data_IF_099067512540
#
_entry.id   IF_099067512540
#
_cell.length_a   1.000
_cell.length_b   1.000
_cell.length_c   1.000
_cell.angle_alpha   90.00
_cell.angle_beta   90.00
_cell.angle_gamma   90.00
#
_symmetry.space_group_name_H-M   'P 1'
#
loop_
_entity.id
_entity.type
_entity.pdbx_description
1 polymer ?
#
# COMPACT_ATOMS: atom_id res chain seq x y z
N UNK A 1 -24.02 36.51 -22.70
CA UNK A 1 -23.22 35.22 -22.31
C UNK A 1 -23.33 34.99 -21.31
N UNK A 2 -23.92 34.09 -20.37
CA UNK A 2 -24.70 33.47 -19.27
C UNK A 2 -23.23 32.83 -18.43
N UNK A 3 -22.57 32.96 -17.84
CA UNK A 3 -21.48 32.77 -17.14
C UNK A 3 -22.50 31.77 -16.37
N UNK A 4 -21.65 30.59 -17.19
CA UNK A 4 -22.33 29.05 -16.86
C UNK A 4 -21.60 28.84 -15.43
N UNK A 5 -22.36 28.79 -14.54
CA UNK A 5 -21.31 28.82 -12.82
C UNK A 5 -20.93 27.16 -13.11
N UNK A 6 -20.21 26.71 -13.38
CA UNK A 6 -19.26 25.23 -13.24
C UNK A 6 -19.67 24.88 -11.82
N UNK A 7 -20.47 24.25 -11.80
CA UNK A 7 -20.58 23.00 -10.93
C UNK A 7 -20.03 22.07 -10.23
N UNK A 8 -19.47 22.08 -9.58
CA UNK A 8 -18.45 21.49 -9.13
C UNK A 8 -18.85 19.96 -8.81
N UNK A 9 -19.64 19.22 -10.09
CA UNK A 9 -19.92 18.11 -9.10
C UNK A 9 -18.93 16.94 -8.36
N UNK A 10 -19.10 16.94 -7.35
CA UNK A 10 -18.04 16.08 -6.83
C UNK A 10 -18.96 14.17 -6.73
N UNK A 11 -17.71 13.80 -7.20
CA UNK A 11 -17.92 12.09 -7.28
C UNK A 11 -17.77 11.30 -5.78
N UNK A 12 -18.86 10.58 -4.84
CA UNK A 12 -18.99 9.86 -4.23
C UNK A 12 -18.65 8.74 -3.91
N UNK A 13 -17.36 8.24 -3.22
CA UNK A 13 -16.39 7.25 -2.97
C UNK A 13 -16.75 6.81 -1.59
N UNK A 14 -16.69 5.00 -1.58
CA UNK A 14 -16.21 4.53 -0.39
C UNK A 14 -14.84 3.86 -0.40
N UNK A 15 -14.22 3.78 0.90
CA UNK A 15 -12.76 3.11 0.65
C UNK A 15 -12.55 2.18 1.50
N UNK A 16 -12.31 0.71 1.69
CA UNK A 16 -11.76 -0.13 2.70
C UNK A 16 -10.34 0.01 2.74
N UNK A 17 -9.97 -0.18 3.98
CA UNK A 17 -8.65 -0.74 3.87
C UNK A 17 -8.92 -2.14 4.10
N UNK A 18 -7.34 -3.15 4.98
CA UNK A 18 -7.52 -4.40 4.66
C UNK A 18 -9.00 -5.36 4.61
N UNK A 19 -9.61 -5.87 3.90
CA UNK A 19 -10.49 -7.16 3.97
C UNK A 19 -9.98 -8.16 4.85
N UNK A 20 -9.23 -8.78 4.18
CA UNK A 20 -8.52 -10.06 4.71
C UNK A 20 -10.13 -10.64 4.57
N UNK A 21 -10.61 -10.65 3.17
CA UNK A 21 -11.54 -12.33 3.29
C UNK A 21 -12.87 -12.38 4.22
N UNK A 22 -13.62 -10.53 4.66
CA UNK A 22 -14.20 -10.70 4.99
C UNK A 22 -15.12 -9.80 4.49
N UNK A 23 -15.77 -11.06 3.52
CA UNK A 23 -16.73 -10.30 2.32
C UNK A 23 -17.82 -10.20 2.52
N UNK A 24 -18.68 -10.71 3.88
CA UNK A 24 -19.91 -10.64 4.24
C UNK A 24 -20.20 -9.46 5.23
N UNK A 25 -19.29 -9.27 6.32
CA UNK A 25 -18.93 -7.76 6.65
C UNK A 25 -18.76 -6.07 6.06
N UNK A 26 -17.69 -6.45 4.46
CA UNK A 26 -17.54 -5.81 4.19
C UNK A 26 -19.10 -5.35 3.70
N UNK A 27 -19.57 -6.43 2.62
CA UNK A 27 -20.94 -5.80 1.99
C UNK A 27 -22.26 -5.30 2.50
N UNK A 28 -22.04 -6.31 3.71
CA UNK A 28 -23.16 -5.73 4.78
C UNK A 28 -22.88 -4.19 5.50
N UNK A 29 -21.30 -3.99 5.53
CA UNK A 29 -21.21 -2.57 6.05
C UNK A 29 -21.65 -1.81 4.82
N UNK A 30 -21.27 -1.99 4.02
CA UNK A 30 -21.35 -1.17 2.51
C UNK A 30 -22.89 -1.02 2.40
N UNK A 31 -23.22 -2.03 2.22
CA UNK A 31 -25.29 -1.78 2.18
C UNK A 31 -25.74 -0.67 3.19
N UNK A 32 -25.21 -0.97 4.52
CA UNK A 32 -25.75 0.01 5.52
C UNK A 32 -25.29 1.45 5.44
N UNK A 33 -23.88 1.97 4.75
CA UNK A 33 -23.34 3.06 4.23
C UNK A 33 -24.15 3.83 3.19
N UNK A 34 -24.16 3.14 2.92
CA UNK A 34 -24.60 3.08 0.75
C UNK A 34 -26.05 3.67 1.35
N UNK A 35 -27.04 3.20 1.90
CA UNK A 35 -28.48 3.42 2.32
C UNK A 35 -28.50 4.97 3.21
N UNK A 36 -27.66 5.19 3.87
CA UNK A 36 -27.56 6.43 4.71
C UNK A 36 -26.72 7.79 4.30
N UNK A 37 -26.30 7.34 3.35
CA UNK A 37 -24.66 8.29 3.23
C UNK A 37 -24.78 8.35 1.60
N UNK A 38 -25.27 7.31 0.52
CA UNK A 38 -25.11 7.33 -0.42
C UNK A 38 -26.14 7.82 -0.97
N UNK A 39 -26.47 7.78 -2.72
CA UNK A 39 -25.70 6.87 -3.32
C UNK A 39 -23.99 7.06 -3.53
N UNK A 40 -23.38 6.03 -3.41
CA UNK A 40 -21.72 6.12 -3.57
C UNK A 40 -21.63 5.42 -5.27
N UNK A 41 -21.16 6.18 -5.99
CA UNK A 41 -20.85 5.21 -7.40
C UNK A 41 -19.51 4.08 -7.30
N UNK A 42 -18.96 4.45 -6.54
CA UNK A 42 -17.65 3.23 -6.83
C UNK A 42 -17.34 2.90 -4.82
N UNK A 43 -16.82 1.62 -4.76
CA UNK A 43 -16.09 1.26 -3.60
C UNK A 43 -14.76 1.02 -3.62
N UNK A 44 -13.56 1.61 -3.20
CA UNK A 44 -12.33 1.15 -3.53
C UNK A 44 -11.69 0.49 -2.31
N UNK A 45 -10.95 -1.07 -2.36
CA UNK A 45 -10.73 -2.12 -1.40
C UNK A 45 -9.61 -2.08 -1.27
N UNK A 46 -8.56 -1.30 -0.69
CA UNK A 46 -6.87 -0.95 -0.10
C UNK A 46 -6.42 -2.03 0.46
N UNK A 47 -5.36 -2.37 0.14
CA UNK A 47 -4.29 -3.44 1.38
C UNK A 47 -4.90 -4.93 0.75
N UNK A 48 -5.10 -5.88 1.96
CA UNK A 48 -5.01 -7.52 1.57
C UNK A 48 -6.95 -7.48 1.36
N UNK A 49 -7.39 -7.64 0.27
CA UNK A 49 -8.37 -8.44 -0.43
C UNK A 49 -9.00 -9.06 0.61
N UNK A 50 -8.22 -10.89 0.04
CA UNK A 50 -8.28 -12.55 0.42
C UNK A 50 -7.69 -12.25 1.40
N UNK A 51 -8.28 -13.06 2.13
CA UNK A 51 -7.77 -13.87 3.29
C UNK A 51 -6.58 -14.81 3.11
N UNK A 52 -5.41 -14.54 4.24
CA UNK A 52 -4.12 -15.19 3.85
C UNK A 52 -4.11 -16.69 3.57
N UNK A 53 -5.30 -17.68 4.13
CA UNK A 53 -6.01 -19.07 3.94
C UNK A 53 -6.15 -19.14 2.39
N UNK A 54 -6.29 -18.44 1.53
CA UNK A 54 -6.51 -18.20 0.32
C UNK A 54 -7.80 -18.90 -0.07
N UNK A 55 -9.60 -18.89 1.50
CA UNK A 55 -10.34 -19.26 1.65
C UNK A 55 -11.22 -18.20 0.97
N UNK A 56 -11.73 -18.62 -0.33
CA UNK A 56 -13.19 -17.68 -1.12
C UNK A 56 -14.81 -18.52 -0.67
N UNK A 57 -14.51 -18.96 0.67
CA UNK A 57 -16.16 -19.37 0.91
C UNK A 57 -17.21 -18.21 1.16
N UNK A 58 -16.83 -17.65 1.63
CA UNK A 58 -17.96 -16.31 1.66
C UNK A 58 -17.92 -15.16 0.48
N UNK A 59 -17.22 -15.27 -0.77
CA UNK A 59 -17.39 -14.96 -1.52
C UNK A 59 -17.65 -15.79 -2.85
N UNK A 60 -18.07 -17.18 -2.56
CA UNK A 60 -18.89 -17.76 -3.63
C UNK A 60 -20.42 -17.52 -4.11
N UNK A 61 -21.22 -17.03 -2.83
CA UNK A 61 -22.59 -16.73 -2.92
C UNK A 61 -22.68 -15.55 -4.23
N UNK A 62 -21.46 -14.48 -4.28
CA UNK A 62 -21.64 -13.43 -5.16
C UNK A 62 -20.99 -13.92 -6.38
N UNK A 63 -19.73 -15.03 -6.47
CA UNK A 63 -19.74 -15.20 -8.00
C UNK A 63 -20.56 -15.90 -8.69
N UNK A 64 -21.24 -17.23 -7.69
CA UNK A 64 -22.60 -17.65 -8.58
C UNK A 64 -23.62 -16.80 -8.58
N UNK A 65 -23.74 -15.53 -8.19
CA UNK A 65 -25.13 -14.70 -8.68
C UNK A 65 -25.65 -14.75 -7.36
N UNK A 66 -26.14 -15.70 -6.38
CA UNK A 66 -27.06 -16.07 -5.75
C UNK A 66 -27.22 -14.51 -4.42
N UNK A 67 -26.06 -13.48 -4.29
CA UNK A 67 -26.22 -12.39 -3.41
C UNK A 67 -25.30 -11.41 -4.62
N UNK A 68 -25.85 -10.09 -3.97
CA UNK A 68 -25.53 -8.83 -5.04
C UNK A 68 -24.61 -8.19 -4.31
N UNK A 69 -23.44 -7.46 -5.37
CA UNK A 69 -23.05 -6.38 -4.28
C UNK A 69 -23.29 -5.44 -4.74
N UNK A 70 -23.78 -4.41 -3.52
CA UNK A 70 -24.66 -2.90 -3.35
C UNK A 70 -23.97 -1.60 -3.94
N UNK A 71 -22.68 -1.81 -4.53
CA UNK A 71 -21.87 -0.87 -4.83
C UNK A 71 -20.81 -1.34 -5.71
N UNK A 72 -20.65 -0.61 -6.83
CA UNK A 72 -19.39 -1.38 -8.00
C UNK A 72 -18.09 -1.19 -7.24
N UNK A 73 -17.66 -2.54 -6.99
CA UNK A 73 -16.37 -2.41 -6.21
C UNK A 73 -14.92 -3.21 -6.72
N UNK A 74 -14.11 -1.65 -6.66
CA UNK A 74 -12.96 -2.33 -6.91
C UNK A 74 -11.63 -2.46 -6.32
N UNK A 75 -10.74 -3.74 -6.32
CA UNK A 75 -9.88 -3.77 -5.45
C UNK A 75 -8.75 -4.05 -5.93
N UNK A 76 -7.22 -3.66 -5.44
CA UNK A 76 -6.07 -3.85 -5.12
C UNK A 76 -5.97 -5.09 -4.60
N UNK A 77 -4.74 -5.93 -4.44
CA UNK A 77 -4.12 -6.65 -3.20
C UNK A 77 -2.71 -6.75 -2.74
N UNK A 78 -2.36 -7.04 -1.39
CA UNK A 78 -1.30 -6.85 -0.99
C UNK A 78 -0.12 -7.90 -1.35
N UNK A 79 -0.02 -9.27 -0.50
CA UNK A 79 0.88 -10.00 -0.18
C UNK A 79 -0.09 -11.60 -0.33
N UNK A 80 -1.18 -11.76 -0.12
CA UNK A 80 -1.85 -12.72 -0.12
C UNK A 80 -2.62 -13.93 -1.23
N UNK A 81 -1.80 -13.34 -2.32
CA UNK A 81 -1.99 -14.25 -3.75
C UNK A 81 -1.56 -15.39 -3.81
N UNK A 82 -0.10 -15.38 -2.83
CA UNK A 82 0.67 -16.80 -2.97
C UNK A 82 -0.11 -17.80 -3.03
N UNK A 83 -1.72 -17.74 -2.58
CA UNK A 83 -2.57 -18.95 -1.70
C UNK A 83 -2.75 -19.50 -3.09
N UNK A 84 -3.25 -21.08 -3.87
CA UNK A 84 -3.39 -21.13 -5.24
C UNK A 84 -4.55 -21.12 -5.57
N UNK A 85 -6.21 -21.50 -4.57
CA UNK A 85 -7.03 -20.98 -4.84
C UNK A 85 -7.54 -19.10 -5.63
N UNK A 86 -6.82 -18.46 -4.33
CA UNK A 86 -6.57 -17.07 -5.42
C UNK A 86 -6.21 -16.83 -6.61
N UNK A 87 -5.62 -17.62 -7.40
CA UNK A 87 -4.36 -17.46 -8.05
C UNK A 87 -5.02 -17.54 -8.87
N UNK A 88 -5.57 -19.14 -8.52
CA UNK A 88 -6.53 -19.70 -10.21
C UNK A 88 -7.96 -18.95 -10.17
N UNK A 89 -8.28 -18.66 -9.06
CA UNK A 89 -9.59 -17.25 -9.31
C UNK A 89 -9.26 -16.11 -9.99
N UNK A 90 -8.63 -15.55 -10.05
CA UNK A 90 -7.91 -14.25 -10.60
C UNK A 90 -7.25 -15.12 -12.14
N UNK A 91 -6.33 -15.97 -12.39
CA UNK A 91 -6.38 -16.54 -13.91
C UNK A 91 -5.71 -15.43 -14.35
N UNK A 92 -6.13 -15.38 -16.09
CA UNK A 92 -5.90 -14.50 -16.58
C UNK A 92 -5.87 -12.97 -16.22
N UNK A 93 -6.70 -12.49 -15.81
CA UNK A 93 -6.88 -11.25 -14.90
C UNK A 93 -5.62 -11.09 -14.44
N UNK A 94 -4.99 -11.76 -13.82
CA UNK A 94 -3.57 -11.05 -12.80
C UNK A 94 -3.17 -9.63 -13.23
N UNK A 95 -2.94 -9.84 -14.64
CA UNK A 95 -2.08 -8.84 -15.10
C UNK A 95 -2.96 -7.16 -15.34
N UNK A 96 -4.05 -7.52 -16.51
CA UNK A 96 -5.11 -6.47 -16.71
C UNK A 96 -5.71 -6.04 -15.71
N UNK A 97 -6.02 -6.79 -14.49
CA UNK A 97 -7.33 -6.84 -13.86
C UNK A 97 -8.51 -6.99 -14.62
N UNK A 98 -9.76 -7.17 -14.06
CA UNK A 98 -10.91 -7.64 -14.58
C UNK A 98 -12.26 -7.78 -14.25
N UNK A 99 -13.49 -7.51 -14.54
CA UNK A 99 -14.53 -8.36 -13.44
C UNK A 99 -14.55 -9.63 -13.12
N UNK A 100 -14.71 -10.32 -11.60
CA UNK A 100 -14.98 -11.29 -11.56
C UNK A 100 -15.89 -11.94 -11.62
N UNK A 101 -17.26 -10.58 -10.67
CA UNK A 101 -18.57 -10.87 -10.98
C UNK A 101 -19.30 -9.66 -11.49
N UNK A 102 -20.65 -9.56 -11.06
CA UNK A 102 -20.76 -7.90 -11.49
C UNK A 102 -20.88 -7.22 -9.82
N UNK A 103 -19.95 -5.71 -10.39
CA UNK A 103 -20.32 -5.30 -8.96
C UNK A 103 -18.61 -5.31 -8.67
N UNK A 104 -18.09 -7.08 -8.82
CA UNK A 104 -16.70 -7.11 -8.50
C UNK A 104 -15.56 -7.07 -9.47
N UNK A 105 -14.77 -5.82 -9.40
CA UNK A 105 -13.80 -5.79 -10.29
C UNK A 105 -11.83 -5.71 -10.12
N UNK A 106 -11.25 -5.98 -10.17
CA UNK A 106 -9.94 -6.69 -9.52
C UNK A 106 -9.10 -5.63 -10.66
N UNK A 107 -8.40 -4.52 -10.31
CA UNK A 107 -7.80 -3.50 -10.89
C UNK A 107 -6.40 -3.71 -11.87
N UNK A 108 -5.96 -5.25 -11.71
CA UNK A 108 -4.69 -5.53 -11.94
C UNK A 108 -3.78 -5.29 -11.50
N UNK A 109 -2.32 -5.65 -11.94
CA UNK A 109 -1.31 -5.54 -11.11
C UNK A 109 -0.65 -3.86 -10.93
N UNK A 110 -0.92 -2.96 -11.81
CA UNK A 110 -0.60 -1.49 -11.85
C UNK A 110 -0.99 -0.82 -13.18
N UNK A 111 -1.90 0.22 -13.10
CA UNK A 111 -1.79 1.07 -14.35
C UNK A 111 -2.94 2.32 -13.59
N UNK A 112 -3.77 2.97 -14.62
CA UNK A 112 -4.47 4.13 -14.34
C UNK A 112 -5.97 3.68 -15.57
N UNK A 113 -7.02 3.67 -14.02
CA UNK A 113 -8.14 3.62 -14.73
C UNK A 113 -9.05 4.60 -14.29
N UNK A 114 -10.45 4.83 -15.66
CA UNK A 114 -11.22 5.85 -15.44
C UNK A 114 -12.55 5.47 -14.57
N UNK A 115 -12.84 5.58 -13.83
CA UNK A 115 -13.70 5.02 -12.65
C UNK A 115 -15.05 5.88 -12.13
N UNK A 116 -15.93 6.26 -12.90
CA UNK A 116 -16.72 6.84 -12.35
C UNK A 116 -16.69 8.64 -12.16
N UNK A 117 -15.76 8.79 -13.34
CA UNK A 117 -15.23 10.19 -13.96
C UNK A 117 -14.21 10.56 -12.94
N UNK A 118 -13.64 9.71 -12.33
CA UNK A 118 -11.85 9.69 -11.56
C UNK A 118 -11.12 8.97 -12.29
N UNK A 119 -9.98 9.60 -12.38
CA UNK A 119 -8.62 9.15 -12.37
C UNK A 119 -8.12 8.24 -11.56
N UNK A 120 -8.12 6.70 -11.82
CA UNK A 120 -7.54 5.89 -10.79
C UNK A 120 -6.38 5.25 -10.88
N UNK A 121 -5.25 5.86 -10.33
CA UNK A 121 -3.99 5.00 -10.26
C UNK A 121 -3.80 4.21 -9.39
N UNK A 122 -3.40 2.90 -9.97
CA UNK A 122 -3.23 1.66 -8.63
C UNK A 122 -2.12 1.27 -8.96
N UNK A 123 -1.41 0.18 -7.46
CA UNK A 123 -0.78 -0.46 -7.80
C UNK A 123 -1.06 -1.64 -6.83
N UNK A 124 -1.13 -2.77 -7.05
CA UNK A 124 -1.22 -4.31 -6.62
C UNK A 124 0.16 -4.67 -5.59
N UNK A 125 0.37 -5.48 -5.06
CA UNK A 125 1.61 -6.41 -4.33
C UNK A 125 2.14 -5.56 -3.26
N UNK A 126 3.40 -6.03 -3.09
CA UNK A 126 4.05 -6.05 -1.79
C UNK A 126 5.76 -5.59 -2.36
N UNK A 127 6.15 -4.60 -1.53
CA UNK A 127 7.57 -4.56 -1.79
C UNK A 127 8.39 -5.47 -0.89
N UNK A 128 9.20 -5.77 -2.04
CA UNK A 128 10.08 -6.79 -1.61
C UNK A 128 11.39 -6.73 -2.14
N UNK A 129 12.53 -6.15 -1.58
CA UNK A 129 13.95 -5.67 -1.52
C UNK A 129 14.94 -6.54 -3.10
N UNK A 130 14.82 -7.66 -2.89
CA UNK A 130 15.10 -8.29 -3.76
C UNK A 130 14.64 -8.72 -4.46
N UNK A 131 12.79 -9.71 -4.48
CA UNK A 131 12.39 -9.03 -6.20
C UNK A 131 12.12 -7.88 -6.82
N UNK A 132 11.82 -6.90 -6.08
CA UNK A 132 11.99 -5.39 -7.10
C UNK A 132 13.04 -5.18 -7.94
N UNK A 133 14.12 -5.82 -7.77
CA UNK A 133 15.60 -5.50 -8.72
C UNK A 133 15.52 -6.58 -10.00
N UNK A 134 14.35 -7.22 -9.46
CA UNK A 134 14.78 -8.85 -10.69
C UNK A 134 13.85 -8.44 -11.96
N UNK A 135 14.30 -8.44 -12.92
CA UNK A 135 13.20 -8.39 -13.68
C UNK A 135 12.03 -8.91 -13.69
N UNK A 136 10.57 -8.32 -13.81
CA UNK A 136 9.12 -9.15 -13.71
C UNK A 136 9.22 -10.57 -14.49
N UNK A 137 8.93 -11.32 -13.71
CA UNK A 137 8.79 -12.89 -13.69
C UNK A 137 7.23 -13.05 -14.81
N UNK A 138 7.40 -13.82 -15.88
CA UNK A 138 6.89 -13.61 -16.43
C UNK A 138 5.75 -15.09 -16.11
N UNK A 139 4.50 -14.66 -15.76
CA UNK A 139 3.17 -15.66 -15.20
C UNK A 139 3.46 -16.89 -15.94
N UNK A 140 4.42 -17.32 -16.61
CA UNK A 140 4.72 -18.94 -16.60
C UNK A 140 5.23 -19.86 -16.29
N UNK A 141 4.29 -19.85 -15.13
CA UNK A 141 4.41 -20.93 -13.99
C UNK A 141 3.70 -20.67 -12.79
N UNK A 142 4.11 -22.12 -12.16
CA UNK A 142 2.99 -22.32 -10.95
C UNK A 142 3.33 -20.86 -9.71
N UNK A 143 4.20 -20.34 -9.74
CA UNK A 143 4.34 -19.18 -8.66
C UNK A 143 4.00 -18.19 -9.19
N UNK A 144 3.26 -17.54 -8.45
CA UNK A 144 2.25 -16.35 -8.54
C UNK A 144 3.22 -15.17 -7.90
N UNK A 145 3.63 -13.85 -8.63
CA UNK A 145 4.31 -12.77 -8.28
C UNK A 145 3.54 -11.95 -7.93
N UNK A 146 3.46 -12.14 -6.37
CA UNK A 146 2.70 -10.81 -5.25
C UNK A 146 3.63 -9.69 -5.62
N UNK A 147 5.02 -9.36 -5.63
CA UNK A 147 5.80 -8.63 -5.29
C UNK A 147 5.78 -8.21 -7.20
N UNK A 148 5.57 -6.44 -6.61
CA UNK A 148 6.02 -5.32 -8.02
C UNK A 148 6.82 -5.08 -8.20
N UNK A 149 7.60 -5.15 -9.13
CA UNK A 149 8.97 -5.02 -9.63
C UNK A 149 9.15 -3.04 -10.16
N UNK A 150 10.74 -2.88 -10.19
CA UNK A 150 10.72 -1.83 -10.67
C UNK A 150 10.45 -1.28 -11.97
N UNK A 151 10.47 -2.27 -12.86
CA UNK A 151 9.50 -1.76 -14.19
C UNK A 151 8.15 -1.49 -14.11
N UNK A 152 7.43 -2.12 -13.03
CA UNK A 152 6.35 -1.98 -13.03
C UNK A 152 5.90 -0.61 -12.41
N UNK A 153 6.70 -0.11 -11.66
CA UNK A 153 6.86 1.24 -10.46
C UNK A 153 6.98 2.39 -11.91
N UNK A 154 7.90 1.95 -12.71
CA UNK A 154 8.65 3.09 -13.75
C UNK A 154 7.62 3.35 -14.70
N UNK A 155 6.66 2.06 -15.46
CA UNK A 155 5.87 1.94 -16.07
C UNK A 155 4.63 2.91 -15.64
N UNK A 156 4.17 2.98 -14.68
CA UNK A 156 3.22 3.31 -14.45
C UNK A 156 3.57 5.25 -13.69
N UNK A 157 4.95 5.74 -12.99
CA UNK A 157 4.73 6.83 -13.51
C UNK A 157 5.31 7.46 -14.13
N UNK A 158 5.73 6.84 -15.61
CA UNK A 158 5.55 7.45 -16.73
C UNK A 158 4.69 7.32 -17.52
N UNK A 159 3.73 6.65 -17.04
CA UNK A 159 1.91 6.76 -17.64
C UNK A 159 1.47 8.22 -16.77
N UNK A 160 1.61 7.50 -15.73
CA UNK A 160 1.23 9.19 -14.84
C UNK A 160 1.42 10.55 -15.01
N UNK A 161 2.76 10.42 -15.51
CA UNK A 161 3.77 11.84 -15.87
C UNK A 161 3.11 12.43 -17.09
N UNK A 162 2.34 11.46 -18.37
CA UNK A 162 1.71 11.90 -19.13
C UNK A 162 0.56 12.72 -19.05
N UNK A 163 -0.19 13.18 -17.85
CA UNK A 163 -0.97 13.46 -17.12
C UNK A 163 -0.27 15.14 -16.43
N UNK A 164 0.70 15.31 -16.20
CA UNK A 164 1.97 16.18 -16.04
C UNK A 164 0.98 17.60 -15.76
N UNK A 165 0.33 18.07 -16.85
CA UNK A 165 -0.53 19.18 -16.50
C UNK A 165 -2.13 19.63 -15.67
N UNK A 166 -2.55 18.32 -15.45
CA UNK A 166 -4.25 17.96 -15.21
C UNK A 166 -3.28 16.83 -13.66
N UNK A 167 -2.80 16.13 -13.50
CA UNK A 167 -2.65 15.10 -12.64
C UNK A 167 -3.86 14.44 -12.47
N UNK A 168 -3.58 13.00 -11.63
CA UNK A 168 -4.76 12.29 -11.40
C UNK A 168 -5.55 12.46 -9.99
N UNK A 169 -7.08 11.89 -9.39
CA UNK A 169 -7.73 11.91 -8.96
C UNK A 169 -7.39 11.17 -7.75
N UNK A 170 -6.64 10.13 -7.39
CA UNK A 170 -6.81 8.75 -6.80
C UNK A 170 -5.57 8.42 -7.44
N UNK A 171 -4.90 7.88 -6.14
CA UNK A 171 -3.88 6.79 -6.04
C UNK A 171 -4.29 5.92 -5.29
N UNK A 172 -4.55 4.43 -5.53
CA UNK A 172 -4.84 3.24 -4.22
C UNK A 172 -2.88 2.59 -4.24
N UNK A 173 -2.59 2.16 -3.05
CA UNK A 173 -1.66 1.32 -2.84
C UNK A 173 -2.27 0.69 -1.53
N UNK A 174 -1.06 -0.74 -1.23
CA UNK A 174 -1.81 -1.70 -0.48
C UNK A 174 -0.65 -0.93 0.78
N UNK A 175 0.75 -1.31 0.23
CA UNK A 175 1.54 -0.12 1.73
C UNK A 175 1.61 1.24 1.30
N UNK A 176 2.23 1.30 2.39
CA UNK A 176 2.65 3.04 2.64
C UNK A 176 3.92 3.40 1.75
N UNK A 177 4.03 4.75 1.71
CA UNK A 177 5.32 5.29 1.42
C UNK A 177 6.45 5.40 2.12
N UNK A 178 7.41 4.74 2.60
CA UNK A 178 8.57 5.07 3.32
C UNK A 178 8.47 6.49 3.59
N UNK A 179 9.00 6.79 4.84
CA UNK A 179 9.25 8.21 5.19
C UNK A 179 8.04 9.03 4.78
N UNK A 180 6.92 8.54 5.06
CA UNK A 180 5.75 9.46 4.96
C UNK A 180 5.34 10.13 6.50
N UNK A 181 6.21 9.86 7.59
CA UNK A 181 6.11 10.14 8.51
C UNK A 181 7.05 11.85 8.72
N UNK A 182 8.41 11.72 7.95
CA UNK A 182 9.01 12.50 8.05
C UNK A 182 8.71 14.38 8.80
N UNK A 183 7.74 14.13 8.01
CA UNK A 183 6.93 15.81 8.27
C UNK A 183 5.85 16.07 9.46
N UNK A 184 6.10 15.25 9.71
CA UNK A 184 4.97 15.12 11.60
C UNK A 184 5.61 15.52 12.01
N UNK A 185 4.71 16.47 12.95
CA UNK A 185 5.19 17.19 14.44
C UNK A 185 5.65 16.01 15.07
N UNK A 186 7.34 16.24 16.01
CA UNK A 186 7.30 15.25 17.09
C UNK A 186 6.63 14.49 18.10
N UNK A 187 5.50 15.70 17.62
CA UNK A 187 4.69 15.48 18.88
C UNK A 187 2.84 14.52 18.56
N UNK A 188 3.51 14.32 17.26
CA UNK A 188 2.73 13.11 16.36
C UNK A 188 2.82 11.76 16.77
N UNK A 189 2.25 11.35 17.35
CA UNK A 189 1.12 9.78 17.63
C UNK A 189 0.93 8.69 16.68
N UNK A 190 1.56 8.79 15.67
CA UNK A 190 0.50 7.54 15.05
C UNK A 190 0.71 6.53 15.78
N UNK A 191 -0.63 5.90 15.93
CA UNK A 191 -0.98 4.00 16.50
C UNK A 191 -0.16 3.28 15.55
N UNK A 192 1.01 3.12 15.28
CA UNK A 192 1.77 2.27 14.63
C UNK A 192 2.61 1.26 15.72
N UNK A 193 2.54 0.09 15.63
CA UNK A 193 3.58 -1.03 16.07
C UNK A 193 4.77 -1.25 15.02
N UNK A 194 6.20 -0.70 16.11
CA UNK A 194 7.66 -0.92 15.30
C UNK A 194 7.81 0.70 14.38
N UNK A 195 9.05 0.74 14.52
CA UNK A 195 10.21 2.12 14.06
C UNK A 195 9.63 2.47 13.03
N UNK A 196 9.06 3.35 12.96
CA UNK A 196 8.39 4.55 11.99
C UNK A 196 9.21 4.59 10.52
N UNK A 197 10.51 4.32 10.86
CA UNK A 197 11.65 4.59 9.81
C UNK A 197 11.77 3.34 8.75
N UNK A 198 11.34 2.39 9.21
CA UNK A 198 11.26 0.63 8.27
C UNK A 198 9.65 0.57 8.15
N UNK A 199 8.89 1.67 8.28
CA UNK A 199 7.42 1.26 7.96
C UNK A 199 7.17 1.35 6.11
N UNK A 200 6.79 0.91 5.53
CA UNK A 200 6.28 1.43 4.37
C UNK A 200 7.33 0.96 2.97
N UNK A 201 6.98 1.12 1.82
CA UNK A 201 7.14 0.52 1.00
C UNK A 201 8.57 2.15 0.08
N UNK A 202 9.84 1.59 -0.42
CA UNK A 202 10.44 2.82 -0.83
C UNK A 202 9.94 3.37 -2.56
N UNK A 203 9.71 2.24 -2.92
CA UNK A 203 8.95 2.24 -4.43
C UNK A 203 7.82 2.85 -4.14
N UNK A 204 6.75 3.17 -3.39
CA UNK A 204 5.25 3.58 -3.09
C UNK A 204 5.73 5.27 -2.75
N UNK A 205 6.83 5.37 -1.97
CA UNK A 205 7.53 6.75 -1.50
C UNK A 205 8.11 7.14 -3.28
N UNK A 206 8.81 6.54 -4.04
CA UNK A 206 9.20 6.85 -4.89
C UNK A 206 7.96 7.62 -5.84
N UNK A 207 7.36 6.32 -5.84
CA UNK A 207 5.72 6.26 -7.01
C UNK A 207 4.99 7.81 -6.74
N UNK A 208 4.74 7.73 -4.95
CA UNK A 208 4.18 9.02 -4.59
C UNK A 208 4.91 10.63 -4.69
N UNK A 209 6.04 10.83 -4.85
CA UNK A 209 7.26 11.76 -4.92
C UNK A 209 7.22 12.35 -6.68
N UNK A 210 6.80 11.20 -7.47
CA UNK A 210 7.02 11.37 -9.16
C UNK A 210 5.43 11.69 -9.86
N UNK A 211 4.93 11.00 -9.23
CA UNK A 211 3.26 10.80 -9.90
C UNK A 211 2.58 12.13 -9.31
N UNK A 212 1.90 12.61 -9.68
CA UNK A 212 0.79 14.10 -9.50
C UNK A 212 -0.99 13.48 -9.25
N UNK A 213 -0.69 13.01 -7.97
CA UNK A 213 -2.11 12.57 -7.54
C UNK A 213 -2.74 13.37 -5.88
N UNK A 214 -3.95 13.68 -6.35
CA UNK A 214 -4.69 14.69 -4.80
C UNK A 214 -5.05 13.52 -3.82
N UNK A 215 -5.35 12.41 -3.85
CA UNK A 215 -5.82 11.35 -2.60
C UNK A 215 -4.67 10.41 -2.99
N UNK A 216 -4.30 9.64 -1.63
CA UNK A 216 -3.53 8.47 -1.53
C UNK A 216 -4.39 7.57 -0.65
N UNK A 217 -4.98 6.78 -0.82
CA UNK A 217 -5.72 5.56 0.04
C UNK A 217 -4.56 4.13 0.02
N UNK A 218 -4.30 4.15 1.51
CA UNK A 218 -3.27 3.13 2.10
C UNK A 218 -4.16 2.42 2.54
N UNK A 219 -3.58 0.55 2.92
CA UNK A 219 -3.68 -0.65 3.65
C UNK A 219 -2.86 -0.88 5.22
N UNK A 220 -2.95 -2.32 5.11
CA UNK A 220 -1.77 -2.65 5.37
C UNK A 220 -1.32 -2.72 6.93
N UNK A 221 -1.10 -1.76 7.27
CA UNK A 221 -0.45 -1.29 8.33
C UNK A 221 -1.64 -1.20 9.68
N UNK A 222 -2.67 -1.32 9.13
CA UNK A 222 -4.06 -1.00 10.07
C UNK A 222 -4.20 0.22 11.19
N UNK A 223 -3.68 0.73 10.41
CA UNK A 223 -3.84 2.53 11.07
C UNK A 223 -4.36 3.41 10.46
N UNK A 224 -5.69 4.36 10.95
CA UNK A 224 -6.47 5.14 10.51
C UNK A 224 -5.62 6.37 10.42
N UNK A 225 -5.24 7.27 9.92
CA UNK A 225 -4.03 8.19 9.79
C UNK A 225 -4.68 8.87 8.38
N UNK A 226 -4.74 10.16 8.77
CA UNK A 226 -4.90 11.28 7.98
C UNK A 226 -3.57 12.31 7.82
N UNK A 227 -2.81 11.98 7.05
CA UNK A 227 -1.78 12.86 6.76
C UNK A 227 -1.98 14.34 6.63
N UNK A 228 -1.36 15.48 6.76
CA UNK A 228 -1.76 17.01 6.54
C UNK A 228 -1.44 16.90 5.14
N UNK A 229 -2.18 17.55 4.41
CA UNK A 229 -1.85 17.22 3.01
C UNK A 229 -0.36 18.33 2.48
N UNK A 230 -0.11 17.93 1.67
CA UNK A 230 1.38 17.89 0.98
C UNK A 230 1.55 18.01 -0.60
N UNK A 231 2.04 19.13 -0.69
CA UNK A 231 2.52 19.52 -2.27
C UNK A 231 2.81 18.21 -3.03
N UNK A 232 2.00 18.97 -4.34
CA UNK A 232 2.88 17.60 -5.53
C UNK A 232 3.40 18.90 -6.45
N UNK A 233 3.87 18.70 -7.40
CA UNK A 233 3.80 19.52 -9.20
C UNK A 233 2.98 20.00 -9.75
N UNK A 234 1.75 19.32 -9.35
CA UNK A 234 0.41 20.32 -9.70
C UNK A 234 -0.67 20.47 -8.88
N UNK A 235 -1.11 19.90 -7.55
CA UNK A 235 -1.71 19.86 -6.54
C UNK A 235 -1.36 19.78 -5.53
N UNK A 236 -1.90 19.33 -4.20
CA UNK A 236 -1.70 19.11 -3.15
C UNK A 236 -2.16 17.37 -2.88
N UNK A 237 -1.26 16.70 -2.39
CA UNK A 237 -1.68 15.14 -1.95
C UNK A 237 -2.81 14.75 -0.47
N UNK A 238 -3.62 14.35 -0.32
CA UNK A 238 -4.06 13.96 0.94
C UNK A 238 -4.01 12.43 1.12
N UNK A 239 -3.36 12.29 1.74
CA UNK A 239 -2.90 10.38 1.95
C UNK A 239 -3.53 10.23 3.52
N UNK A 240 -4.31 9.07 3.14
CA UNK A 240 -5.40 7.97 4.06
C UNK A 240 -5.22 6.76 4.55
N UNK A 241 -4.56 6.87 5.44
CA UNK A 241 -4.17 5.39 5.89
C UNK A 241 -5.86 4.85 6.35
N UNK A 242 -6.32 3.82 5.99
CA UNK A 242 -7.27 2.83 6.08
C UNK A 242 -7.00 1.66 7.49
N UNK A 243 -7.76 0.94 8.33
CA UNK A 243 -7.32 0.27 9.17
C UNK A 243 -7.75 -1.65 8.31
N UNK A 244 -7.72 -2.22 9.32
CA UNK A 244 -8.59 -3.68 8.83
C UNK A 244 -9.68 -3.86 9.25
N UNK A 245 -10.64 -4.29 8.27
CA UNK A 245 -12.01 -4.69 8.66
C UNK A 245 -11.85 -5.67 10.11
N UNK A 246 -13.30 -4.85 11.23
CA UNK A 246 -12.92 -5.86 12.31
C UNK A 246 -11.85 -5.86 13.07
N UNK A 247 -10.76 -5.29 12.89
CA UNK A 247 -9.97 -4.93 13.83
C UNK A 247 -10.35 -4.81 15.55
N UNK A 248 -9.65 -5.37 16.08
CA UNK A 248 -9.48 -5.25 17.63
C UNK A 248 -9.82 -3.65 18.23
N UNK A 249 -8.85 -2.96 17.81
CA UNK A 249 -8.50 -0.99 18.46
C UNK A 249 -9.55 -0.81 17.69
N UNK A 250 -10.88 -1.41 16.72
CA UNK A 250 -12.02 -0.84 16.65
C UNK A 250 -11.26 0.56 15.27
N UNK A 251 -9.97 0.79 14.52
CA UNK A 251 -9.90 1.35 13.93
C UNK A 251 -10.45 2.27 12.56
N UNK A 252 -10.50 2.89 12.01
CA UNK A 252 -11.54 3.43 11.11
C UNK A 252 -10.98 2.28 9.66
N UNK A 253 -11.92 1.37 9.40
CA UNK A 253 -11.30 0.27 8.33
C UNK A 253 -12.28 0.83 6.81
N UNK A 254 -13.49 1.48 7.17
CA UNK A 254 -14.03 2.24 6.29
C UNK A 254 -14.38 3.72 6.04
N UNK A 255 -14.26 4.62 5.09
CA UNK A 255 -14.91 5.87 4.90
C UNK A 255 -15.26 6.47 3.57
N UNK A 256 -16.14 7.04 3.80
CA UNK A 256 -17.10 7.39 2.69
C UNK A 256 -16.17 9.03 2.01
N UNK A 257 -15.61 9.60 1.33
CA UNK A 257 -15.32 10.88 0.08
C UNK A 257 -16.25 11.39 -0.76
N UNK A 258 -16.20 12.67 -0.87
CA UNK A 258 -16.37 13.54 -2.34
C UNK A 258 -15.39 14.29 -2.74
N UNK A 259 -15.01 13.34 -4.11
CA UNK A 259 -13.84 13.78 -4.81
C UNK A 259 -14.38 14.77 -5.89
N UNK A 260 -13.53 15.91 -5.90
CA UNK A 260 -13.80 16.83 -6.81
C UNK A 260 -12.95 16.36 -8.14
N UNK A 261 -13.18 15.89 -9.29
CA UNK A 261 -12.51 14.88 -10.52
C UNK A 261 -11.75 16.00 -11.07
N UNK A 262 -9.95 16.20 -11.26
CA UNK A 262 -9.56 16.96 -11.20
C UNK A 262 -9.68 17.68 -13.34
N UNK A 263 -10.82 16.43 -13.83
CA UNK A 263 -10.86 16.59 -15.02
C UNK A 263 -11.65 18.17 -15.22
N UNK A 264 -12.80 18.02 -14.45
CA UNK A 264 -13.90 19.11 -14.25
C UNK A 264 -14.11 20.27 -13.19
N UNK A 265 -13.23 19.88 -12.35
CA UNK A 265 -13.33 20.60 -11.38
C UNK A 265 -11.90 22.30 -11.89
N UNK A 266 -13.11 23.27 -11.41
CA UNK A 266 -11.60 24.11 -11.25
C UNK A 266 -10.76 24.47 -10.97
N UNK A 267 -9.29 24.91 -11.52
CA UNK A 267 -7.45 24.71 -11.10
C UNK A 267 -7.56 25.98 -9.58
N UNK A 268 -8.61 26.65 -9.68
CA UNK A 268 -8.69 27.99 -8.62
C UNK A 268 -8.88 26.90 -7.10
N UNK A 269 -9.75 26.03 -7.20
CA UNK A 269 -9.93 25.01 -6.30
C UNK A 269 -8.45 24.60 -5.63
N UNK A 270 -7.93 23.91 -6.46
CA UNK A 270 -6.59 23.35 -5.82
C UNK A 270 -5.43 24.19 -5.93
N UNK A 271 -5.49 25.37 -6.03
CA UNK A 271 -4.13 26.40 -5.83
C UNK A 271 -4.48 26.70 -4.29
N UNK A 272 -5.60 26.73 -3.98
CA UNK A 272 -5.75 27.31 -2.29
C UNK A 272 -5.17 26.21 -1.66
N UNK A 273 -5.31 24.41 -2.00
CA UNK A 273 -5.12 23.69 -1.42
C UNK A 273 -3.41 23.53 -1.22
N UNK A 274 -3.12 24.12 -2.12
CA UNK A 274 -1.46 23.74 -2.12
C UNK A 274 -1.00 24.55 -1.41
N UNK A 275 -1.45 25.71 -1.84
CA UNK A 275 -0.31 26.45 -0.99
C UNK A 275 -0.50 26.48 0.28
N UNK A 276 -1.76 25.92 1.51
CA UNK A 276 -1.42 25.40 2.37
C UNK A 276 -0.95 24.55 2.81
N UNK A 277 -0.87 23.13 1.72
CA UNK A 277 0.14 22.24 1.91
C UNK A 277 1.59 22.12 2.36
N UNK A 278 1.74 21.30 3.48
CA UNK A 278 3.30 21.26 3.73
C UNK A 278 4.04 20.63 2.45
N UNK A 279 5.34 20.54 2.63
CA UNK A 279 6.41 20.01 1.79
C UNK A 279 5.96 18.37 1.48
N UNK A 280 6.71 18.18 0.59
CA UNK A 280 6.14 16.61 0.17
C UNK A 280 7.03 15.41 1.38
N UNK A 281 6.43 14.99 2.03
CA UNK A 281 7.42 13.79 2.76
C UNK A 281 8.30 13.19 2.07
N UNK A 282 8.04 12.50 0.91
CA UNK A 282 8.87 11.64 0.08
C UNK A 282 9.85 12.34 -0.88
N UNK A 283 10.21 13.64 -1.20
CA UNK A 283 11.22 14.12 -1.80
C UNK A 283 12.12 14.33 -0.71
N UNK A 284 13.57 13.90 -1.23
CA UNK A 284 14.49 13.61 -0.45
C UNK A 284 14.68 15.32 0.36
N UNK A 285 15.22 15.40 1.18
CA UNK A 285 15.65 16.72 2.25
C UNK A 285 17.32 17.16 1.09
N UNK A 286 16.89 18.43 0.77
CA UNK A 286 18.31 18.92 0.21
C UNK A 286 19.51 18.56 0.98
N UNK A 287 20.44 17.64 1.20
CA UNK A 287 21.47 17.36 1.86
C UNK A 287 22.06 18.52 2.24
N UNK A 288 22.26 18.79 3.48
CA UNK A 288 22.57 20.08 4.20
C UNK A 288 24.38 20.49 3.92
N UNK A 289 24.64 19.45 3.01
CA UNK A 289 25.87 19.60 2.21
C UNK A 289 25.96 19.84 0.49
N UNK A 290 26.02 20.72 -0.16
CA UNK A 290 25.52 21.10 -1.25
C UNK A 290 26.49 20.22 -2.26
N UNK A 291 26.53 19.26 -2.77
CA UNK A 291 27.13 18.97 -3.85
C UNK A 291 27.39 19.87 -4.61
N UNK A 292 28.53 19.88 -4.84
CA UNK A 292 28.93 21.29 -6.17
C UNK A 292 28.89 19.90 -7.25
N UNK A 293 27.89 20.61 -8.18
CA UNK A 293 28.21 20.11 -9.54
C UNK A 293 29.90 19.83 -10.29
N UNK A 294 29.85 18.00 -10.16
CA UNK A 294 30.65 18.12 -10.64
C UNK A 294 31.31 18.76 -12.49
N UNK A 295 31.81 19.99 -12.51
CA UNK A 295 31.98 20.29 -14.03
C UNK A 295 33.36 19.80 -13.84
N UNK A 296 33.30 19.32 -15.57
CA UNK A 296 34.02 18.25 -16.13
C UNK A 296 35.21 19.46 -16.44
N UNK A 297 36.96 18.92 -16.31
CA UNK A 297 37.90 19.57 -16.26
C UNK A 297 38.64 19.10 -17.63
N UNK A 298 38.83 19.82 -18.38
CA UNK A 298 39.63 18.58 -19.56
C UNK A 298 41.21 18.53 -18.77
N UNK A 299 41.42 17.36 -19.25
CA UNK A 299 43.08 17.29 -19.12
C UNK A 299 44.43 18.02 -20.15
N UNK A 300 45.23 18.87 -19.41
CA UNK A 300 46.24 18.89 -19.68
C UNK A 300 47.58 18.16 -19.51
N UNK A 301 48.62 18.04 -20.64
CA UNK A 301 49.47 17.02 -20.78
C UNK A 301 50.56 16.64 -20.27
N UNK A 302 50.73 15.67 -20.27
CA UNK A 302 52.29 15.16 -19.35
C UNK A 302 53.39 15.52 -19.85
N UNK A 303 54.13 16.10 -19.07
CA UNK A 303 55.73 15.90 -19.25
C UNK A 303 56.58 15.47 -18.26
N UNK A 304 57.18 14.32 -19.19
CA UNK A 304 58.20 13.24 -18.59
C UNK A 304 58.97 14.16 -17.49
N UNK A 305 59.52 13.75 -16.30
CA UNK A 305 60.86 13.80 -16.20
C UNK A 305 61.38 12.48 -15.01
N UNK A 306 61.91 11.37 -15.27
CA UNK A 306 63.05 10.57 -14.54
C UNK A 306 63.34 10.57 -12.62
N UNK A 307 63.05 9.54 -12.08
CA UNK A 307 64.14 9.19 -11.33
C UNK A 307 63.96 8.23 -10.54
N UNK A 308 65.04 6.68 -11.22
CA UNK A 308 64.86 5.50 -10.66
C UNK A 308 65.43 5.42 -9.77
N UNK A 309 65.36 4.70 -8.30
CA UNK A 309 66.50 3.76 -7.53
C UNK A 309 65.63 2.54 -7.05
N UNK A 310 65.91 1.71 -7.50
CA UNK A 310 66.45 0.07 -6.97
C UNK A 310 65.94 -0.26 -5.44
N UNK A 311 65.14 -1.57 -5.70
CA UNK A 311 64.93 -2.57 -5.39
C UNK A 311 66.29 -3.10 -4.08
N UNK A 312 65.58 -3.69 -2.80
CA UNK A 312 66.12 -4.56 -2.08
C UNK A 312 65.02 -5.75 -1.66
N UNK A 313 65.52 -6.68 -1.14
CA UNK A 313 64.45 -8.03 -1.44
C UNK A 313 65.47 -8.78 0.03
N UNK A 314 63.33 -9.14 0.75
CA UNK A 314 63.67 -10.08 1.83
C UNK A 314 64.45 -10.34 3.19
N UNK A 315 63.68 -11.27 3.90
CA UNK A 315 62.38 -11.80 4.52
C UNK A 315 62.16 -12.12 6.13
N UNK A 316 61.01 -11.78 6.21
CA UNK A 316 61.23 -12.27 7.98
C UNK A 316 59.60 -12.69 8.89
N UNK A 317 59.40 -14.23 8.61
CA UNK A 317 58.55 -14.40 9.93
C UNK A 317 56.78 -14.37 10.46
N UNK A 318 56.41 -15.36 10.35
CA UNK A 318 54.69 -16.01 11.10
C UNK A 318 54.46 -15.12 12.26
N UNK A 319 53.27 -14.96 12.00
CA UNK A 319 52.29 -15.06 13.37
C UNK A 319 50.78 -15.85 12.89
N UNK A 320 50.52 -16.56 12.96
CA UNK A 320 49.33 -17.59 12.77
C UNK A 320 48.44 -17.21 14.24
N UNK A 321 47.30 -16.92 14.22
CA UNK A 321 46.01 -17.45 14.93
C UNK A 321 45.45 -18.11 14.50
N UNK A 322 44.88 -19.48 14.91
CA UNK A 322 44.11 -20.02 14.45
C UNK A 322 43.17 -20.78 15.63
N UNK A 323 41.84 -20.78 15.40
CA UNK A 323 40.83 -21.54 16.19
C UNK A 323 39.79 -22.04 15.39
N UNK A 324 39.67 -23.40 14.65
CA UNK A 324 38.86 -24.44 14.40
C UNK A 324 37.65 -24.87 15.24
N UNK A 325 36.28 -24.43 14.90
CA UNK A 325 35.55 -25.62 14.02
C UNK A 325 34.53 -26.46 15.26
N UNK A 326 33.66 -26.90 15.05
CA UNK A 326 32.74 -27.62 15.65
C UNK A 326 32.08 -27.91 14.10
N UNK A 327 31.91 -29.20 13.42
CA UNK A 327 31.41 -30.12 12.40
C UNK A 327 30.07 -30.73 12.85
N UNK A 328 29.00 -31.10 12.55
CA UNK A 328 28.29 -32.08 12.39
C UNK A 328 27.36 -32.45 11.24
N UNK A 329 27.94 -33.08 10.06
CA UNK A 329 27.40 -33.60 9.22
C UNK A 329 26.75 -35.01 9.60
N UNK A 330 25.52 -35.35 8.87
CA UNK A 330 25.00 -36.70 8.53
C UNK A 330 24.54 -36.75 7.17
N UNK A 331 25.84 -38.04 6.54
CA UNK A 331 25.49 -38.20 5.57
C UNK A 331 24.78 -39.66 5.58
N UNK A 332 23.56 -40.18 4.80
CA UNK A 332 22.81 -41.67 5.07
C UNK A 332 23.15 -41.76 3.35
N UNK A 333 23.99 -43.18 3.19
CA UNK A 333 24.35 -43.57 1.88
C UNK A 333 23.21 -44.25 0.99
N UNK A 334 22.65 -44.26 0.22
CA UNK A 334 21.75 -45.89 -0.54
C UNK A 334 22.94 -46.32 -1.83
N UNK A 335 22.62 -47.47 -1.64
CA UNK A 335 23.61 -48.20 -2.98
C UNK A 335 22.75 -48.34 -4.19
N UNK A 336 23.29 -48.71 -5.07
CA UNK A 336 22.76 -49.17 -6.54
C UNK A 336 23.19 -50.47 -6.81
N UNK A 337 21.46 -51.68 -7.27
CA UNK A 337 22.04 -52.45 -8.23
C UNK A 337 20.78 -52.26 -9.17
N UNK A 338 21.43 -53.28 -10.66
CA UNK A 338 21.15 -52.84 -11.59
C UNK A 338 20.81 -54.38 -11.71
N UNK A 339 19.38 -53.95 -12.53
CA UNK A 339 18.86 -54.85 -13.47
C UNK A 339 17.96 -54.47 -14.64
N UNK A 340 18.43 -54.64 -15.72
CA UNK A 340 17.55 -55.14 -16.90
C UNK A 340 16.01 -54.68 -17.93
N UNK A 341 16.34 -54.04 -18.86
CA UNK A 341 15.65 -54.16 -20.04
C UNK A 341 14.10 -53.72 -20.04
N UNK A 342 13.88 -52.74 -21.18
CA UNK A 342 12.83 -52.60 -21.91
C UNK A 342 12.23 -51.52 -22.50
N UNK A 343 12.35 -50.90 -23.28
CA UNK A 343 11.55 -49.46 -23.54
C UNK A 343 10.38 -49.67 -24.15
N UNK A 344 9.74 -48.66 -25.02
CA UNK A 344 9.26 -46.83 -24.67
C UNK A 344 8.04 -47.25 -24.08
N UNK A 345 7.26 -46.80 -22.78
CA UNK A 345 6.20 -45.96 -22.34
C UNK A 345 6.43 -44.55 -21.88
N UNK A 346 5.81 -43.37 -22.19
CA UNK A 346 6.00 -42.42 -21.87
C UNK A 346 6.62 -41.65 -20.10
N UNK A 347 7.55 -40.64 -19.94
CA UNK A 347 7.42 -40.21 -18.85
C UNK A 347 6.97 -38.20 -19.48
N UNK A 348 6.47 -37.83 -18.30
CA UNK A 348 6.80 -37.20 -16.95
C UNK A 348 5.20 -36.78 -16.22
N UNK A 349 5.27 -37.35 -15.45
CA UNK A 349 4.43 -36.50 -13.82
C UNK A 349 5.41 -35.90 -13.41
N UNK A 350 5.56 -34.77 -12.93
CA UNK A 350 6.35 -34.21 -12.48
C UNK A 350 5.66 -34.09 -10.91
N UNK A 351 6.60 -34.56 -10.21
CA UNK A 351 6.46 -34.50 -8.08
C UNK A 351 6.75 -32.57 -8.28
N UNK A 352 5.37 -32.50 -7.46
CA UNK A 352 5.57 -30.87 -6.87
C UNK A 352 5.76 -30.97 -5.69
N UNK A 353 6.55 -29.87 -5.00
CA UNK A 353 6.97 -29.92 -3.61
C UNK A 353 5.67 -28.75 -3.31
N UNK A 354 4.45 -29.64 -2.30
CA UNK A 354 3.82 -28.68 -1.87
C UNK A 354 4.21 -28.12 -0.35
N UNK A 355 4.19 -27.31 0.01
CA UNK A 355 4.15 -26.28 1.22
C UNK A 355 3.75 -27.65 2.51
N UNK A 356 4.60 -27.66 3.15
CA UNK A 356 4.01 -29.12 4.28
C UNK A 356 2.87 -28.12 4.93
N UNK A 357 2.24 -28.63 5.83
CA UNK A 357 1.05 -27.92 6.81
C UNK A 357 1.87 -27.23 7.87
N UNK A 358 3.20 -28.16 8.29
CA UNK A 358 3.87 -27.30 9.55
C UNK A 358 4.16 -26.08 9.16
N UNK A 359 4.65 -25.32 7.76
CA UNK A 359 4.94 -23.85 7.23
C UNK A 359 4.03 -23.37 7.25
N UNK A 360 2.32 -23.62 7.16
CA UNK A 360 1.36 -22.89 6.72
C UNK A 360 0.93 -22.62 8.64
N UNK A 361 1.08 -23.69 8.87
CA UNK A 361 0.72 -23.97 10.64
C UNK A 361 1.69 -22.62 11.38
N UNK A 362 3.03 -22.80 11.02
CA UNK A 362 3.74 -21.37 11.43
C UNK A 362 3.32 -20.25 11.28
N UNK A 363 2.89 -19.76 10.46
CA UNK A 363 3.03 -18.67 9.45
C UNK A 363 1.50 -18.48 10.39
N UNK A 364 0.34 -19.31 10.69
CA UNK A 364 -0.92 -19.25 11.19
C UNK A 364 -0.31 -18.71 12.57
N UNK A 365 0.61 -19.65 13.17
CA UNK A 365 0.57 -19.07 14.43
C UNK A 365 1.22 -17.93 14.68
N UNK A 366 2.28 -17.56 14.20
CA UNK A 366 3.21 -16.35 14.17
C UNK A 366 2.22 -15.30 14.28
N UNK A 367 1.11 -15.22 13.25
CA UNK A 367 -0.19 -14.33 13.14
C UNK A 367 -0.89 -14.13 14.11
N UNK A 368 -1.40 -15.36 14.65
CA UNK A 368 -2.20 -15.60 15.80
C UNK A 368 -1.61 -14.76 16.64
N UNK A 369 -0.36 -14.86 16.64
CA UNK A 369 0.82 -14.44 18.62
C UNK A 369 0.73 -12.76 18.09
N UNK A 370 0.79 -12.58 16.92
CA UNK A 370 0.91 -10.94 16.38
C UNK A 370 -0.24 -10.10 17.11
N UNK A 371 -1.65 -10.98 16.91
CA UNK A 371 -3.06 -10.14 16.48
C UNK A 371 -3.86 -10.75 18.40
N UNK A 372 -3.15 -11.76 19.15
CA UNK A 372 -3.05 -11.38 20.63
C UNK A 372 -2.06 -10.50 21.38
N UNK A 373 -0.75 -10.15 21.29
CA UNK A 373 -0.31 -8.95 21.55
C UNK A 373 -1.11 -7.83 21.08
N UNK A 374 -1.20 -7.39 19.78
CA UNK A 374 -1.79 -6.44 19.69
C UNK A 374 -3.40 -5.85 20.13
N UNK A 375 -3.73 -7.34 20.54
CA UNK A 375 -4.87 -7.27 21.57
C UNK A 375 -4.75 -7.02 23.04
N UNK A 376 -3.85 -7.69 23.70
CA UNK A 376 -3.20 -7.22 25.36
C UNK A 376 -2.43 -5.92 24.97
N UNK A 377 -1.85 -5.08 24.00
CA UNK A 377 -2.02 -3.91 23.96
C UNK A 377 -2.79 -2.65 23.53
N UNK A 378 -3.63 -3.34 22.83
CA UNK A 378 -4.82 -2.29 22.59
C UNK A 378 -6.14 -2.07 23.92
N UNK A 379 -5.54 -2.93 24.70
CA UNK A 379 -6.49 -3.18 26.05
C UNK A 379 -5.49 -2.79 27.20
N UNK A 380 -4.31 -2.48 26.97
CA UNK A 380 -3.14 -1.80 27.59
C UNK A 380 -3.40 -0.05 27.69
N UNK A 381 -3.86 0.36 26.28
CA UNK A 381 -3.77 1.53 26.21
C UNK A 381 -5.47 2.51 26.06
N UNK A 382 -5.76 1.63 26.90
CA UNK A 382 -7.38 2.19 27.52
C UNK A 382 -7.15 3.32 28.32
N UNK A 383 -6.09 4.40 28.29
CA UNK A 383 -6.34 5.36 29.27
C UNK A 383 -7.64 6.18 29.08
N UNK A 384 -7.81 7.25 29.80
CA UNK A 384 -8.75 8.81 29.40
C UNK A 384 -8.70 9.09 28.51
N UNK A 385 -10.13 9.36 27.80
CA UNK A 385 -10.14 10.16 26.38
C UNK A 385 -9.64 11.53 26.25
N UNK A 386 -8.33 11.79 25.81
CA UNK A 386 -7.76 13.31 25.31
C UNK A 386 -8.91 13.92 24.51
N UNK A 387 -9.07 15.01 24.54
CA UNK A 387 -9.47 16.21 23.61
C UNK A 387 -8.71 16.67 22.18
N UNK A 388 -9.48 16.14 21.41
CA UNK A 388 -8.66 16.63 20.10
C UNK A 388 -8.52 18.50 20.51
N UNK A 389 -7.24 18.65 19.95
CA UNK A 389 -6.93 20.21 19.53
C UNK A 389 -7.84 20.76 18.81
N UNK A 390 -8.31 20.31 17.36
CA UNK A 390 -9.01 20.68 16.52
C UNK A 390 -9.97 20.92 16.49
N UNK A 391 -10.43 21.54 17.60
CA UNK A 391 -11.83 22.13 17.79
C UNK A 391 -11.86 23.95 18.32
N UNK A 392 -10.79 24.67 18.29
CA UNK A 392 -10.37 26.21 18.45
C UNK A 392 -10.72 26.52 17.34
N UNK A 393 -12.34 26.60 16.49
CA UNK A 393 -12.44 28.01 15.84
C UNK A 393 -13.78 27.79 14.89
N UNK A 394 -15.10 27.98 15.57
CA UNK A 394 -15.98 27.96 15.29
C UNK A 394 -16.56 29.10 16.00
N UNK A 395 -16.90 29.94 15.64
CA UNK A 395 -17.84 31.27 16.29
C UNK A 395 -19.34 31.21 16.87
N UNK A 396 -18.75 30.69 18.31
CA UNK A 396 -20.35 30.80 19.17
C UNK A 396 -21.44 31.44 18.43
N UNK A 397 -22.54 30.91 18.37
CA UNK A 397 -23.95 31.35 17.91
C UNK A 397 -24.57 31.66 19.34
N UNK A 398 -24.91 33.34 19.04
CA UNK A 398 -25.57 34.56 20.09
C UNK A 398 -26.71 33.79 20.57
N UNK A 399 -27.27 33.62 21.50
CA UNK A 399 -28.18 34.16 22.23
C UNK A 399 -29.27 32.91 21.73
N UNK A 400 -30.08 32.10 23.55
CA UNK A 400 -31.15 32.96 23.86
C UNK A 400 -31.73 32.91 25.22
N UNK A 401 -32.02 33.90 25.78
CA UNK A 401 -31.97 34.51 27.13
C UNK A 401 -33.48 33.52 27.32
N UNK A 402 -33.52 32.50 28.49
CA UNK A 402 -35.46 32.03 29.13
C UNK A 402 -35.47 32.90 30.24
N UNK A 403 -36.65 33.32 29.68
CA UNK A 403 -37.75 33.73 30.66
C UNK A 403 -38.27 32.87 31.88
N UNK A 404 -37.85 33.64 32.88
CA UNK A 404 -38.17 32.86 34.35
C UNK A 404 -39.95 33.39 34.67
N UNK A 405 -40.59 32.84 34.93
CA UNK A 405 -42.37 33.24 34.79
C UNK A 405 -42.28 32.20 36.61
N UNK A 406 -42.78 32.99 37.56
CA UNK A 406 -43.32 32.69 38.92
C UNK A 406 -44.43 31.82 39.26
N UNK A 407 -44.35 30.90 39.84
CA UNK A 407 -45.17 29.57 39.99
C UNK A 407 -46.19 30.42 40.90
N UNK A 408 -47.66 30.69 40.42
CA UNK A 408 -48.65 31.38 41.74
C UNK A 408 -49.45 30.17 42.38
N UNK A 409 -49.37 30.42 44.06
CA UNK A 409 -49.82 29.16 44.86
C UNK A 409 -51.18 29.94 45.23
N UNK A 410 -52.02 29.11 45.11
CA UNK A 410 -53.69 29.42 45.79
C UNK A 410 -53.48 30.33 47.10
N UNK A 411 -54.27 31.28 47.57
CA UNK A 411 -55.78 31.62 47.65
C UNK A 411 -56.29 32.69 46.99
#
# INVERSE_FOLDING_TARGET
>A
MALRVVSTETVKILVSGDVKGQFKKLFSSVDKVNKKAGPFAALFCVGQFFGATGETDELLPYLEGSKTIPVPTYFIYGNEISSSGIAELLGHRMEAGGELCPNLTFLGRQGIKEISGLSVCFLSGRYDDESYREPKKSLEGDSIDTCYHESEVDELIAKASESFVVGHDILLTSEWGQGFHRLLPLEASIPMHGPLERAGSPAVARLASEADFRYHFVGTLNVHYQLAPFQNKVHSTRLYGMGALGNAGKVKAMQGFSVPPVKTAPRSAFAEEKEKATLNPYTRAPTAHGEADEEEVPEAPHTEEDYNVQNISAPGESMQCSVQSILGNAAAKFDVEDAGAGGPQAPNARVFGAMSQAQAKQLHDEQAAAEAEAREMAEAAKAPKRVSLYQFNQPKPKGKRGGNSPKRVKW
#
